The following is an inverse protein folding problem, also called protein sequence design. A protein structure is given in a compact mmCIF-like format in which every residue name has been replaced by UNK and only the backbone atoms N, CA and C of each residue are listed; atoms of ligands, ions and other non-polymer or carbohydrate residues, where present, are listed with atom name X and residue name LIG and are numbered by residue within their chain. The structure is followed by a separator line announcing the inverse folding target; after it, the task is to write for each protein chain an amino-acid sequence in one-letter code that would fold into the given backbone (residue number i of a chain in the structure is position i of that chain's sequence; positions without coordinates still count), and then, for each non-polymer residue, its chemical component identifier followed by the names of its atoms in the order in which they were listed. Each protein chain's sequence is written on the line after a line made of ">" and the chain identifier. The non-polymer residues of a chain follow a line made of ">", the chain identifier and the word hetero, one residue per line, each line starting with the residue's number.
data_IF_718015736177
#
_entry.id   IF_718015736177
#
_cell.length_a   1.000
_cell.length_b   1.000
_cell.length_c   1.000
_cell.angle_alpha   90.00
_cell.angle_beta   90.00
_cell.angle_gamma   90.00
#
_symmetry.space_group_name_H-M   'P 1'
#
loop_
_entity.id
_entity.type
_entity.pdbx_description
1 polymer ?
#
# COMPACT_ATOMS: atom_id res chain seq x y z
N UNK A 1 -2.16 -10.61 -18.89
CA UNK A 1 -2.44 -9.45 -18.20
C UNK A 1 -1.32 -9.42 -17.62
N UNK A 2 0.04 -8.81 -17.84
CA UNK A 2 1.15 -8.89 -16.82
C UNK A 2 0.45 -8.06 -15.68
N UNK A 3 1.60 -7.90 -14.43
CA UNK A 3 1.84 -7.30 -13.42
C UNK A 3 2.02 -6.09 -13.47
N UNK A 4 1.32 -4.96 -13.44
CA UNK A 4 1.56 -3.16 -13.21
C UNK A 4 1.38 -2.81 -11.73
N UNK A 5 2.52 -3.35 -10.95
CA UNK A 5 2.04 -2.49 -9.42
C UNK A 5 1.92 -1.07 -9.17
N UNK A 6 2.53 -0.18 -10.08
CA UNK A 6 2.79 0.79 -10.50
C UNK A 6 1.25 1.70 -10.52
N UNK A 7 0.58 0.89 -12.45
CA UNK A 7 -0.66 1.60 -12.08
C UNK A 7 -1.82 1.29 -11.42
N UNK A 8 -1.90 -0.02 -10.62
CA UNK A 8 -2.52 -0.52 -10.03
C UNK A 8 -2.96 0.41 -8.60
N UNK A 9 -1.78 0.69 -8.22
CA UNK A 9 -1.65 1.40 -7.01
C UNK A 9 -2.02 3.06 -7.60
N UNK A 10 -2.16 3.68 -8.32
CA UNK A 10 -2.72 4.97 -8.94
C UNK A 10 -3.87 4.85 -8.95
N UNK A 11 -4.97 3.57 -9.81
CA UNK A 11 -6.04 3.45 -9.71
C UNK A 11 -6.95 3.22 -8.45
N UNK A 12 -5.80 2.44 -7.71
CA UNK A 12 -6.66 2.18 -6.38
C UNK A 12 -6.49 3.75 -5.41
N UNK A 13 -5.63 4.27 -5.53
CA UNK A 13 -5.71 5.42 -5.04
C UNK A 13 -6.41 6.68 -5.56
N UNK A 14 -6.66 6.65 -6.87
CA UNK A 14 -7.86 7.77 -7.48
C UNK A 14 -8.81 7.53 -6.90
N UNK A 15 -9.18 6.44 -7.22
CA UNK A 15 -10.73 6.08 -6.66
C UNK A 15 -10.84 5.74 -5.44
N UNK A 16 -9.99 5.60 -4.58
CA UNK A 16 -9.86 5.59 -2.92
C UNK A 16 -10.38 7.01 -2.21
N UNK A 17 -9.58 8.35 -3.32
CA UNK A 17 -9.76 9.37 -3.04
C UNK A 17 -11.10 10.20 -3.38
N UNK A 18 -11.73 10.07 -4.72
CA UNK A 18 -13.48 9.89 -5.06
C UNK A 18 -13.99 9.21 -3.83
N UNK A 19 -13.89 8.04 -3.31
CA UNK A 19 -15.08 7.50 -2.19
C UNK A 19 -14.82 8.22 -0.92
N UNK A 20 -13.58 8.60 -0.68
CA UNK A 20 -13.34 9.51 0.45
C UNK A 20 -14.20 10.79 0.42
N UNK A 21 -14.26 11.38 -0.81
CA UNK A 21 -14.65 12.39 -1.13
C UNK A 21 -16.77 12.30 -1.01
N UNK A 22 -17.04 11.38 -1.19
CA UNK A 22 -18.46 11.03 -1.00
C UNK A 22 -18.24 10.27 0.37
N UNK A 23 -17.77 10.17 1.25
CA UNK A 23 -17.93 9.88 2.54
C UNK A 23 -17.94 7.74 2.64
N UNK A 24 -17.61 7.39 1.50
CA UNK A 24 -17.99 6.30 1.39
C UNK A 24 -16.64 5.19 2.04
N UNK A 25 -16.59 5.36 3.30
CA UNK A 25 -15.22 5.12 4.39
C UNK A 25 -14.68 3.90 4.15
N UNK A 26 -15.87 2.89 4.12
CA UNK A 26 -15.12 1.92 4.60
C UNK A 26 -14.56 1.41 2.86
N UNK A 27 -15.13 1.79 1.83
CA UNK A 27 -14.76 1.34 0.38
C UNK A 27 -13.16 2.57 0.17
N UNK A 28 -13.25 3.10 0.66
CA UNK A 28 -12.30 3.95 0.38
C UNK A 28 -10.91 3.23 1.27
N UNK A 29 -11.39 3.12 2.05
CA UNK A 29 -10.16 2.75 3.10
C UNK A 29 -9.56 1.30 2.79
N UNK A 30 -10.32 0.00 2.04
CA UNK A 30 -9.89 -0.62 1.32
C UNK A 30 -8.75 -0.36 0.30
N UNK A 31 -9.32 0.63 -0.51
CA UNK A 31 -8.71 1.06 -1.80
C UNK A 31 -7.76 1.80 -1.54
N UNK A 32 -7.28 2.55 0.21
CA UNK A 32 -6.12 3.01 0.66
C UNK A 32 -5.40 1.55 0.95
N UNK A 33 -5.82 0.46 1.49
CA UNK A 33 -5.11 -0.61 1.31
C UNK A 33 -4.43 -1.34 0.29
N UNK A 34 -5.40 -1.13 -0.73
CA UNK A 34 -4.41 -2.15 -1.82
C UNK A 34 -3.86 -1.31 -2.60
N UNK A 35 -3.94 0.17 -2.38
CA UNK A 35 -2.89 1.55 -3.28
C UNK A 35 -1.56 1.35 -2.16
N UNK A 36 -2.05 1.06 -1.03
CA UNK A 36 -0.36 1.28 -0.47
C UNK A 36 0.24 -0.11 -0.77
N UNK A 37 -0.45 -1.32 -0.76
CA UNK A 37 -0.20 -2.68 -0.75
C UNK A 37 0.82 -2.35 -2.26
N UNK A 38 0.16 -1.86 -3.16
CA UNK A 38 0.64 -1.72 -5.29
C UNK A 38 1.85 -0.87 -4.23
N UNK A 39 1.99 -0.05 -3.58
CA UNK A 39 3.30 1.44 -3.78
C UNK A 39 4.48 0.28 -2.97
N UNK A 40 4.39 -0.37 -2.23
CA UNK A 40 5.02 -0.84 -1.58
C UNK A 40 5.77 -2.35 -2.68
N UNK A 41 4.88 -2.88 -3.42
CA UNK A 41 5.64 -3.41 -3.92
C UNK A 41 6.46 -2.97 -5.10
N UNK A 42 5.84 -1.55 -6.13
CA UNK A 42 6.08 -0.54 -6.75
C UNK A 42 7.78 -0.54 -6.63
N UNK A 43 7.60 0.39 -4.96
CA UNK A 43 9.00 0.54 -4.54
C UNK A 43 9.98 -0.65 -4.38
N UNK A 44 9.45 -2.07 -4.18
CA UNK A 44 10.65 -2.54 -4.05
C UNK A 44 11.52 -3.32 -5.89
N UNK A 45 10.13 -3.29 -6.41
CA UNK A 45 11.06 -3.44 -7.70
C UNK A 45 11.98 -2.49 -7.96
N UNK A 46 10.91 -1.18 -8.03
CA UNK A 46 12.43 0.20 -8.11
C UNK A 46 13.37 0.14 -7.11
N UNK A 47 13.72 -0.54 -6.31
CA UNK A 47 14.74 -0.33 -5.50
C UNK A 47 15.45 -2.37 -5.43
N UNK A 48 15.37 -2.59 -6.61
CA UNK A 48 15.98 -3.65 -7.05
C UNK A 48 15.18 -5.65 -6.30
N UNK A 49 14.35 -5.46 -5.87
CA UNK A 49 13.64 -7.02 -5.78
C UNK A 49 13.57 -7.46 -7.45
N UNK A 50 13.63 -8.74 -7.28
CA UNK A 50 13.99 -9.72 -8.50
C UNK A 50 11.97 -9.77 -8.72
N UNK A 51 11.70 -9.69 -10.17
CA UNK A 51 10.29 -10.24 -10.38
C UNK A 51 10.20 -11.68 -11.60
N UNK A 52 9.33 -12.03 -11.73
CA UNK A 52 8.98 -13.15 -12.86
C UNK A 52 9.08 -12.78 -14.16
N UNK A 53 8.93 -13.14 -15.38
CA UNK A 53 8.30 -12.84 -16.83
C UNK A 53 7.11 -12.13 -16.63
N UNK A 54 6.46 -12.31 -15.67
CA UNK A 54 4.82 -11.98 -15.33
C UNK A 54 4.70 -10.26 -14.83
N UNK A 55 6.13 -9.88 -13.96
CA UNK A 55 6.26 -8.80 -13.33
C UNK A 55 5.88 -9.28 -11.62
N UNK A 56 5.84 -10.33 -11.40
CA UNK A 56 5.22 -11.25 -10.32
C UNK A 56 6.99 -10.68 -8.99
N UNK A 57 6.32 -10.57 -8.02
CA UNK A 57 7.59 -10.63 -7.01
C UNK A 57 7.39 -12.03 -6.10
N UNK A 58 8.53 -12.41 -5.45
CA UNK A 58 8.33 -13.44 -4.55
C UNK A 58 7.27 -14.06 -3.90
N UNK A 59 6.92 -15.07 -3.41
CA UNK A 59 5.30 -15.20 -2.53
C UNK A 59 5.54 -14.78 -0.84
N UNK A 60 6.27 -14.62 -0.54
CA UNK A 60 6.50 -14.07 0.81
C UNK A 60 6.11 -12.64 0.63
N UNK A 61 5.80 -11.60 -0.48
CA UNK A 61 5.75 -10.27 -0.73
C UNK A 61 3.99 -10.44 -0.91
N UNK A 62 3.13 -11.91 -1.13
CA UNK A 62 1.95 -11.90 -1.39
C UNK A 62 1.06 -11.78 -0.01
N UNK A 63 1.23 -11.38 0.50
CA UNK A 63 0.52 -10.50 1.27
C UNK A 63 0.05 -9.19 1.65
N UNK A 64 -0.92 -8.51 2.39
CA UNK A 64 -1.69 -7.75 2.30
C UNK A 64 -0.59 -6.47 3.03
N UNK A 65 -1.20 -4.86 2.65
CA UNK A 65 -0.84 -3.91 3.56
C UNK A 65 -0.26 -4.33 5.09
N UNK A 66 -1.53 -4.64 5.80
CA UNK A 66 -1.23 -5.23 7.35
C UNK A 66 -0.01 -6.25 7.33
N UNK A 67 0.39 -6.85 6.82
CA UNK A 67 1.58 -7.74 6.63
C UNK A 67 2.96 -7.12 6.09
N UNK A 68 3.08 -6.68 5.02
CA UNK A 68 3.90 -6.45 3.73
C UNK A 68 4.45 -5.13 4.37
N UNK A 69 4.00 -4.21 5.11
CA UNK A 69 4.72 -3.37 5.86
C UNK A 69 6.19 -3.86 6.69
N UNK A 70 5.88 -4.51 7.29
CA UNK A 70 7.05 -5.44 7.99
C UNK A 70 8.03 -5.93 6.87
N UNK A 71 7.66 -6.65 5.99
CA UNK A 71 8.36 -7.53 4.66
C UNK A 71 9.27 -6.38 4.14
N UNK A 72 8.41 -5.44 3.80
CA UNK A 72 8.97 -4.15 3.28
C UNK A 72 10.22 -3.97 3.97
N UNK A 73 10.50 -3.75 5.24
CA UNK A 73 11.32 -2.73 5.84
C UNK A 73 12.32 -4.12 6.00
N UNK A 74 11.99 -5.58 6.08
CA UNK A 74 12.97 -6.52 6.10
C UNK A 74 13.70 -6.19 4.91
N UNK A 75 12.68 -6.33 3.62
CA UNK A 75 13.44 -6.36 1.86
C UNK A 75 14.58 -5.00 2.53
N UNK A 76 14.38 -3.71 3.56
CA UNK A 76 15.22 -2.36 2.98
C UNK A 76 16.53 -2.66 4.10
N UNK A 77 16.11 -3.91 5.09
CA UNK A 77 17.47 -4.41 5.96
C UNK A 77 18.68 -4.49 5.17
N UNK A 78 19.75 -3.48 5.48
CA UNK A 78 21.28 -3.45 4.38
C UNK A 78 21.29 -3.72 3.09
N UNK A 79 20.66 -2.94 2.87
CA UNK A 79 20.44 -2.49 1.60
C UNK A 79 21.33 -0.89 1.07
N UNK A 80 21.37 -0.21 2.15
CA UNK A 80 21.95 0.64 2.55
C UNK A 80 20.78 2.24 1.67
N UNK A 81 19.44 1.70 1.71
CA UNK A 81 18.45 2.96 1.16
C UNK A 81 17.99 3.02 2.79
N UNK A 82 18.41 3.80 3.30
CA UNK A 82 17.95 4.34 4.68
C UNK A 82 16.73 5.32 4.43
N UNK A 83 16.56 6.56 3.47
CA UNK A 83 15.86 7.04 2.82
C UNK A 83 14.28 6.62 2.85
N UNK A 84 14.17 5.50 2.84
CA UNK A 84 12.98 4.10 1.94
C UNK A 84 12.63 3.60 3.32
N UNK A 85 13.33 3.99 4.34
CA UNK A 85 12.71 3.15 5.54
C UNK A 85 11.48 3.97 6.04
N UNK A 86 10.70 2.84 6.33
CA UNK A 86 9.18 3.35 7.03
C UNK A 86 9.47 3.18 8.50
N UNK A 87 8.43 3.45 8.96
CA UNK A 87 8.02 3.73 10.58
C UNK A 87 7.83 2.01 10.78
N UNK A 88 8.22 1.94 12.20
CA UNK A 88 8.08 0.48 12.50
C UNK A 88 7.09 0.25 13.50
N UNK A 89 5.90 1.54 13.51
CA UNK A 89 4.41 1.44 13.58
C UNK A 89 3.78 1.62 11.93
N UNK A 90 3.40 0.04 11.80
CA UNK A 90 2.53 0.00 10.62
C UNK A 90 1.28 1.08 11.02
N UNK A 91 0.84 1.82 10.15
CA UNK A 91 -0.86 2.39 9.95
C UNK A 91 -1.69 1.36 9.68
N UNK A 92 -1.62 0.53 9.04
CA UNK A 92 -2.11 -0.36 8.17
C UNK A 92 -2.56 -1.25 9.54
N UNK A 93 -1.71 -1.77 10.62
CA UNK A 93 -1.88 -3.14 11.52
C UNK A 93 -3.58 -3.36 11.60
N UNK A 94 -3.88 -2.50 11.79
CA UNK A 94 -5.73 -2.60 11.90
C UNK A 94 -6.57 -2.84 10.37
N UNK A 95 -5.69 -2.60 9.47
CA UNK A 95 -6.14 -2.93 8.28
C UNK A 95 -6.24 -4.21 7.99
N UNK A 96 -7.58 -4.82 7.13
CA UNK A 96 -7.97 -6.27 6.88
C UNK A 96 -8.84 -6.42 6.07
N UNK A 97 -8.33 -7.25 4.77
CA UNK A 97 -9.18 -7.40 3.71
C UNK A 97 -10.70 -8.11 4.04
N UNK A 98 -10.94 -8.69 5.39
CA UNK A 98 -12.10 -9.23 5.61
C UNK A 98 -12.86 -7.97 6.13
N UNK A 99 -12.46 -7.17 6.26
CA UNK A 99 -13.30 -5.61 6.53
C UNK A 99 -14.01 -5.21 5.13
N UNK A 100 -14.51 -5.85 4.11
CA UNK A 100 -15.21 -5.58 2.86
C UNK A 100 -16.68 -6.21 3.40
N UNK A 101 -16.51 -7.01 4.13
CA UNK A 101 -17.53 -7.32 4.40
C UNK A 101 -18.07 -7.14 6.39
N UNK A 102 -17.73 -6.20 6.50
CA UNK A 102 -18.31 -5.45 7.74
C UNK A 102 -19.16 -4.63 7.67
N UNK A 103 -20.20 -4.11 8.72
CA UNK A 103 -20.71 -3.20 8.27
C UNK A 103 -19.58 -1.61 8.14
N UNK A 104 -20.50 -0.78 7.31
CA UNK A 104 -20.62 0.82 6.58
C UNK A 104 -20.24 1.33 8.04
N UNK A 105 -20.78 1.04 9.26
CA UNK A 105 -21.16 2.08 10.00
C UNK A 105 -19.69 1.94 11.00
N UNK A 106 -19.48 0.67 10.73
CA UNK A 106 -18.06 0.73 11.40
C UNK A 106 -16.55 1.56 11.07
N UNK A 107 -17.34 2.04 9.80
CA UNK A 107 -16.07 2.88 9.51
C UNK A 107 -16.31 4.44 9.52
N UNK A 108 -15.01 5.19 10.04
CA UNK A 108 -15.77 6.86 10.05
C UNK A 108 -14.34 7.25 9.62
N UNK A 109 -14.31 8.59 9.90
CA UNK A 109 -13.07 9.54 9.12
C UNK A 109 -12.07 9.36 9.71
N UNK A 110 -11.93 8.75 11.39
CA UNK A 110 -10.92 8.86 12.49
C UNK A 110 -10.28 7.48 11.77
N UNK A 111 -11.07 6.39 11.61
CA UNK A 111 -10.67 5.33 11.60
C UNK A 111 -9.74 5.50 9.71
N UNK A 112 -10.17 6.47 8.68
CA UNK A 112 -9.88 5.92 7.48
C UNK A 112 -8.33 7.24 7.31
N UNK A 113 -8.66 7.86 8.00
CA UNK A 113 -7.59 9.36 7.97
C UNK A 113 -6.35 8.88 7.84
N UNK A 114 -5.34 7.57 9.07
CA UNK A 114 -4.41 6.79 9.28
C UNK A 114 -4.17 6.56 8.28
N UNK A 115 -4.46 5.70 7.20
CA UNK A 115 -4.64 4.55 6.05
C UNK A 115 -3.98 5.98 4.82
N UNK A 116 -5.38 6.65 4.88
CA UNK A 116 -4.96 7.48 3.76
C UNK A 116 -3.89 8.31 3.48
N UNK A 117 -3.36 9.03 4.83
CA UNK A 117 -2.06 9.61 5.30
C UNK A 117 -0.86 9.00 4.74
N UNK A 118 -0.86 7.43 5.27
CA UNK A 118 -0.14 6.56 4.67
C UNK A 118 0.50 6.32 3.42
N UNK A 119 -0.64 5.82 2.84
CA UNK A 119 -1.03 5.78 1.38
C UNK A 119 -0.29 7.10 0.64
N UNK A 120 -0.66 7.99 0.88
CA UNK A 120 0.10 9.46 0.00
C UNK A 120 1.44 9.60 0.39
N UNK A 121 1.77 9.31 1.82
CA UNK A 121 3.71 9.44 1.99
C UNK A 121 3.94 8.44 1.27
N UNK A 122 3.73 7.21 0.89
CA UNK A 122 4.00 6.01 0.32
C UNK A 122 4.51 6.80 -1.23
N UNK A 123 3.09 7.58 -1.98
CA UNK A 123 3.43 7.70 -2.95
C UNK A 123 4.43 8.93 -3.24
N UNK A 124 4.73 9.51 -2.34
CA UNK A 124 5.64 10.34 -2.29
C UNK A 124 6.99 9.87 -2.38
N UNK A 125 7.33 8.99 -1.43
CA UNK A 125 8.58 8.11 -1.67
C UNK A 125 8.41 7.50 -3.27
N UNK A 126 7.65 6.65 -3.61
CA UNK A 126 7.59 6.30 -4.95
C UNK A 126 8.13 7.58 -6.33
N UNK A 127 7.57 8.51 -6.14
CA UNK A 127 8.02 9.47 -7.02
C UNK A 127 9.10 10.04 -6.75
N UNK A 128 9.49 9.97 -4.88
CA UNK A 128 11.09 10.51 -4.72
C UNK A 128 12.27 9.43 -5.34
N UNK A 129 11.97 8.41 -5.86
CA UNK A 129 12.20 7.41 -6.43
C UNK A 129 12.92 6.65 -7.93
N UNK A 130 12.33 7.80 -8.58
CA UNK A 130 12.36 8.68 -10.19
C UNK A 130 11.45 8.12 -11.52
N UNK A 131 9.74 7.31 -10.35
CA UNK A 131 8.66 6.93 -11.01
C UNK A 131 7.72 8.03 -11.33
#
# INVERSE_FOLDING_TARGET
>A
MDIDFKDAARRHKDCAELLYQEQCWGDADHLYGFSAECTLKSLMITLGASTNANGELGRQYWVHINKLWDEYNSFLSGRGQSRYVLSPQNPFANWDISQRYANSEDFDRAFVDPHRRAMQHLFRLLQQAGV
#
